data_IF_537889925449
#
_entry.id   IF_537889925449
#
_cell.length_a   1.000
_cell.length_b   1.000
_cell.length_c   1.000
_cell.angle_alpha   90.00
_cell.angle_beta   90.00
_cell.angle_gamma   90.00
#
_symmetry.space_group_name_H-M   'P 1'
#
loop_
_entity.id
_entity.type
_entity.pdbx_description
1 polymer ?
#
# COMPACT_ATOMS: atom_id res chain seq x y z
N UNK A 1 10.90 26.78 -9.84
CA UNK A 1 9.58 27.05 -9.07
C UNK A 1 9.53 26.85 -7.66
N UNK A 2 9.36 27.45 -6.32
CA UNK A 2 9.55 26.40 -5.25
C UNK A 2 7.98 26.03 -5.34
N UNK A 3 7.28 24.78 -4.99
CA UNK A 3 6.02 24.13 -5.50
C UNK A 3 5.29 24.89 -3.61
N UNK A 4 4.43 24.82 -3.88
CA UNK A 4 3.48 25.39 -2.44
C UNK A 4 3.05 24.50 -1.87
N UNK A 5 3.31 24.32 -0.47
CA UNK A 5 2.98 23.67 0.88
C UNK A 5 1.40 23.14 0.38
N UNK A 6 0.98 22.26 0.47
CA UNK A 6 0.39 21.25 0.28
C UNK A 6 -0.34 20.50 2.00
N UNK A 7 -1.10 20.19 2.23
CA UNK A 7 -1.61 19.39 3.15
C UNK A 7 -1.15 18.00 2.58
N UNK A 8 -1.19 16.93 3.86
CA UNK A 8 -1.65 15.53 3.38
C UNK A 8 -1.76 15.12 4.10
N UNK A 9 -2.79 13.95 3.79
CA UNK A 9 -3.67 13.31 4.69
C UNK A 9 -3.89 12.17 4.10
N UNK A 10 -4.50 11.09 4.69
CA UNK A 10 -5.19 10.07 4.02
C UNK A 10 -6.62 9.62 4.93
N UNK A 11 -7.41 9.02 3.98
CA UNK A 11 -8.83 9.32 4.02
C UNK A 11 -9.10 7.13 3.65
N UNK A 12 -10.08 6.59 4.09
CA UNK A 12 -10.65 4.88 3.40
C UNK A 12 -11.17 5.86 2.73
N UNK A 13 -11.36 4.67 1.63
CA UNK A 13 -12.23 4.63 0.28
C UNK A 13 -12.55 3.23 -0.33
N UNK A 14 -13.71 3.98 -1.08
CA UNK A 14 -14.55 1.93 -1.49
C UNK A 14 -14.20 2.40 -2.84
N UNK A 15 -14.04 1.32 -3.59
CA UNK A 15 -14.33 0.76 -5.50
C UNK A 15 -15.14 0.34 -4.74
N UNK A 16 -16.66 0.21 -5.32
CA UNK A 16 -17.61 -0.70 -5.13
C UNK A 16 -17.22 -1.63 -6.07
N UNK A 17 -17.78 -3.09 -6.21
CA UNK A 17 -17.96 -3.56 -7.17
C UNK A 17 -18.77 -3.42 -7.95
N UNK A 18 -19.47 -4.71 -8.81
CA UNK A 18 -20.23 -4.62 -9.61
C UNK A 18 -20.11 -5.81 -11.37
N UNK A 19 -21.28 -5.62 -11.84
CA UNK A 19 -21.37 -6.84 -13.43
C UNK A 19 -21.70 -5.33 -13.93
N UNK A 20 -20.95 -5.75 -14.95
CA UNK A 20 -20.84 -4.88 -15.95
C UNK A 20 -21.86 -5.22 -16.79
N UNK A 21 -22.81 -4.20 -17.98
CA UNK A 21 -23.25 -4.64 -18.92
C UNK A 21 -22.69 -5.87 -20.05
N UNK A 22 -21.95 -5.76 -20.11
CA UNK A 22 -20.94 -6.99 -21.16
C UNK A 22 -20.96 -8.54 -20.30
N UNK A 23 -21.16 -8.27 -19.00
CA UNK A 23 -20.96 -9.54 -18.53
C UNK A 23 -19.61 -9.63 -17.91
N UNK A 24 -18.86 -8.63 -17.80
CA UNK A 24 -17.06 -8.27 -16.63
C UNK A 24 -17.53 -8.03 -15.40
N UNK A 25 -16.71 -8.50 -14.25
CA UNK A 25 -17.20 -8.29 -13.02
C UNK A 25 -16.07 -7.30 -12.95
N UNK A 26 -16.37 -6.33 -11.88
CA UNK A 26 -15.94 -4.88 -10.96
C UNK A 26 -15.27 -5.60 -9.75
N UNK A 27 -14.03 -5.87 -9.36
CA UNK A 27 -13.53 -6.43 -7.80
C UNK A 27 -13.91 -5.05 -6.85
N UNK A 28 -15.01 -5.65 -6.04
CA UNK A 28 -14.90 -4.44 -4.65
C UNK A 28 -13.55 -4.37 -4.04
N UNK A 29 -13.14 -2.96 -4.11
CA UNK A 29 -12.11 -2.58 -3.31
C UNK A 29 -11.71 -1.50 -1.86
N UNK A 30 -11.78 -1.58 -1.29
CA UNK A 30 -11.42 -0.82 0.87
C UNK A 30 -10.14 -0.45 0.37
N UNK A 31 -9.36 0.82 -0.26
CA UNK A 31 -8.28 1.37 0.03
C UNK A 31 -8.02 2.39 1.01
N UNK A 32 -6.63 2.76 0.66
CA UNK A 32 -6.57 4.38 1.50
C UNK A 32 -6.68 5.26 0.46
N UNK A 33 -7.19 6.17 0.14
CA UNK A 33 -6.95 7.62 -0.54
C UNK A 33 -5.60 8.79 -0.04
N UNK A 34 -5.14 9.23 -1.12
CA UNK A 34 -4.88 10.62 -0.91
C UNK A 34 -5.29 11.59 -0.57
N UNK A 35 -5.25 12.26 0.58
CA UNK A 35 -5.96 13.88 0.73
C UNK A 35 -4.78 15.06 0.59
N UNK A 36 -4.82 15.16 -0.53
CA UNK A 36 -4.10 16.89 -1.00
C UNK A 36 -5.03 18.12 -0.63
N UNK A 37 -5.01 18.96 0.28
CA UNK A 37 -5.28 20.48 0.73
C UNK A 37 -7.07 19.97 1.21
N UNK A 38 -7.24 18.88 1.68
CA UNK A 38 -8.51 18.61 2.18
C UNK A 38 -9.36 17.66 0.86
N UNK A 39 -8.91 17.34 -0.04
CA UNK A 39 -9.70 16.99 -1.20
C UNK A 39 -8.81 15.21 -1.75
N UNK A 40 -10.19 14.73 -1.92
CA UNK A 40 -9.26 13.18 -2.07
C UNK A 40 -8.44 13.39 -3.41
N UNK A 41 -7.48 13.15 -4.15
CA UNK A 41 -6.46 13.28 -5.37
C UNK A 41 -7.15 12.54 -6.31
N UNK A 42 -7.94 11.27 -5.65
CA UNK A 42 -8.53 10.76 -7.03
C UNK A 42 -9.46 11.76 -7.56
N UNK A 43 -10.28 12.20 -6.81
CA UNK A 43 -11.51 13.32 -7.45
C UNK A 43 -10.66 14.38 -8.60
N UNK A 44 -9.43 14.97 -8.21
CA UNK A 44 -8.58 15.80 -8.94
C UNK A 44 -7.64 15.24 -10.12
N UNK A 45 -7.82 13.50 -10.85
CA UNK A 45 -7.54 13.03 -11.76
C UNK A 45 -8.42 12.18 -12.32
N UNK A 46 -9.11 13.63 -13.45
CA UNK A 46 -10.43 12.54 -14.03
C UNK A 46 -10.89 11.28 -14.32
N UNK A 47 -12.31 11.22 -13.78
CA UNK A 47 -13.18 9.84 -13.76
C UNK A 47 -11.91 8.60 -13.88
N UNK A 48 -11.39 8.40 -13.19
CA UNK A 48 -10.27 6.98 -12.98
C UNK A 48 -10.92 5.78 -12.39
N UNK A 49 -10.82 4.68 -12.81
CA UNK A 49 -11.07 3.36 -12.10
C UNK A 49 -10.36 3.00 -11.89
N UNK A 50 -9.37 3.85 -10.46
CA UNK A 50 -8.17 3.36 -10.69
C UNK A 50 -8.34 3.22 -9.02
N UNK A 51 -7.72 2.52 -7.96
CA UNK A 51 -7.16 2.34 -6.87
C UNK A 51 -5.77 2.87 -6.06
N UNK A 52 -5.17 3.33 -5.16
CA UNK A 52 -3.44 3.64 -4.81
C UNK A 52 -3.70 2.27 -4.09
N UNK A 53 -1.89 2.04 -4.13
CA UNK A 53 -1.48 0.72 -3.81
C UNK A 53 -1.41 0.08 -2.01
N UNK A 54 -2.28 1.27 -1.68
CA UNK A 54 -2.60 0.98 -0.26
C UNK A 54 -3.74 0.31 -0.60
N UNK A 55 -4.19 -0.57 -0.76
CA UNK A 55 -5.39 -1.31 -0.71
C UNK A 55 -5.32 -2.39 0.51
N UNK A 56 -6.72 -2.53 0.92
CA UNK A 56 -6.89 -3.63 2.30
C UNK A 56 -7.05 -4.91 2.06
N UNK A 57 -6.58 -5.53 0.82
CA UNK A 57 -6.72 -6.72 0.22
C UNK A 57 -5.52 -7.28 0.17
N UNK A 58 -4.23 -6.19 0.02
CA UNK A 58 -3.38 -7.03 -0.42
C UNK A 58 -2.55 -7.15 1.00
N UNK A 59 -1.52 -8.45 0.65
CA UNK A 59 -0.65 -8.95 2.30
C UNK A 59 -0.16 -7.72 2.90
N UNK A 60 0.40 -7.89 4.00
CA UNK A 60 0.71 -6.87 4.72
C UNK A 60 2.00 -6.52 4.60
N UNK A 61 2.97 -7.43 4.09
CA UNK A 61 4.30 -7.21 3.30
C UNK A 61 4.93 -6.10 2.59
N UNK A 62 3.77 -6.68 2.06
CA UNK A 62 3.53 -5.79 0.20
C UNK A 62 2.99 -4.92 0.66
N UNK A 63 1.85 -4.00 1.39
CA UNK A 63 1.59 -2.76 2.36
C UNK A 63 2.43 -1.91 3.10
N UNK A 64 3.22 -2.94 3.40
CA UNK A 64 4.28 -1.86 4.68
C UNK A 64 5.04 -1.63 3.19
N UNK A 65 5.48 -2.29 2.16
CA UNK A 65 6.57 -1.85 1.19
C UNK A 65 6.30 -0.95 0.40
N UNK A 66 5.11 -0.69 -0.05
CA UNK A 66 4.34 0.59 -0.26
C UNK A 66 4.47 1.71 0.50
N UNK A 67 4.27 1.97 1.80
CA UNK A 67 4.17 2.55 3.00
C UNK A 67 5.64 3.18 3.04
N UNK A 68 6.41 2.36 2.90
CA UNK A 68 7.96 3.04 3.41
C UNK A 68 8.45 3.42 1.70
N UNK A 69 7.79 2.85 0.31
CA UNK A 69 8.09 3.25 -0.45
C UNK A 69 7.82 4.90 -0.65
N UNK A 70 6.53 5.19 -0.13
CA UNK A 70 6.18 6.85 -0.40
C UNK A 70 6.89 7.29 0.65
N UNK A 71 7.70 6.99 1.73
CA UNK A 71 8.80 7.51 3.09
C UNK A 71 9.85 7.51 2.56
N UNK A 72 10.10 7.08 1.04
CA UNK A 72 11.93 7.14 0.00
C UNK A 72 12.32 6.28 1.04
N UNK A 73 11.96 5.07 2.12
CA UNK A 73 12.94 4.01 2.51
C UNK A 73 13.52 3.12 1.54
N UNK A 74 12.41 3.03 0.43
CA UNK A 74 12.61 2.40 -0.40
C UNK A 74 12.80 2.76 -1.89
N UNK A 75 13.88 1.96 -2.63
CA UNK A 75 13.93 2.29 -3.81
C UNK A 75 12.58 2.51 -4.95
N UNK A 76 12.57 3.56 -5.76
CA UNK A 76 11.21 3.67 -6.70
C UNK A 76 11.20 2.38 -7.48
N UNK A 77 10.17 2.36 -7.52
CA UNK A 77 9.63 0.74 -8.36
C UNK A 77 9.19 1.02 -9.78
N UNK A 78 9.74 2.17 -10.25
CA UNK A 78 9.87 2.44 -11.70
C UNK A 78 10.89 3.55 -11.85
N UNK A 79 11.41 3.70 -13.42
CA UNK A 79 12.67 4.25 -14.14
C UNK A 79 12.23 5.84 -13.49
N UNK A 80 13.12 6.57 -13.81
CA UNK A 80 13.02 8.16 -13.10
C UNK A 80 12.33 8.45 -11.66
N UNK A 81 12.49 7.68 -10.56
CA UNK A 81 11.91 7.93 -9.00
C UNK A 81 10.62 7.68 -9.21
N UNK A 82 9.62 7.15 -10.77
CA UNK A 82 8.41 7.28 -10.31
C UNK A 82 7.46 6.19 -8.85
N UNK A 83 7.08 6.69 -9.05
CA UNK A 83 5.71 5.31 -7.76
C UNK A 83 4.81 5.80 -8.69
N UNK A 84 3.97 4.24 -8.32
CA UNK A 84 2.93 4.88 -8.36
C UNK A 84 1.84 4.91 -7.49
N UNK A 85 0.90 5.81 -8.04
CA UNK A 85 -0.09 7.15 -6.85
C UNK A 85 -1.48 5.83 -7.11
N UNK A 86 -2.08 5.97 -7.66
CA UNK A 86 -3.14 4.79 -8.55
C UNK A 86 -2.68 4.09 -9.46
N UNK A 87 -2.76 2.56 -9.92
CA UNK A 87 -2.89 1.43 -10.55
C UNK A 87 -4.33 0.69 -10.61
N UNK A 88 -4.41 -0.28 -11.86
CA UNK A 88 -5.73 -0.82 -12.04
C UNK A 88 -5.92 -1.38 -11.00
N UNK A 89 -7.13 -1.71 -10.86
CA UNK A 89 -8.02 -2.54 -9.06
C UNK A 89 -7.83 -3.94 -9.34
N UNK A 90 -7.53 -4.53 -10.70
CA UNK A 90 -7.66 -6.00 -11.52
C UNK A 90 -6.11 -6.37 -11.54
N UNK A 91 -5.48 -5.96 -11.39
CA UNK A 91 -4.12 -6.10 -11.70
C UNK A 91 -2.85 -5.66 -11.26
N UNK A 92 -2.84 -4.42 -10.92
CA UNK A 92 -2.23 -3.37 -10.54
C UNK A 92 -0.78 -3.34 -11.53
N UNK A 93 -0.58 -3.56 -12.84
CA UNK A 93 -0.19 -4.09 -13.94
C UNK A 93 0.22 -2.34 -14.73
N UNK A 94 1.09 -1.76 -14.89
CA UNK A 94 1.35 -0.59 -15.60
C UNK A 94 0.82 -0.72 -17.08
N UNK A 95 0.77 -2.00 -17.58
CA UNK A 95 0.36 -1.89 -19.27
C UNK A 95 -1.32 -1.95 -19.17
N UNK A 96 -2.44 -2.19 -17.82
CA UNK A 96 -3.51 -1.52 -17.76
C UNK A 96 -3.41 -0.43 -17.80
N UNK A 97 -2.41 0.66 -17.13
CA UNK A 97 -2.30 2.22 -17.00
C UNK A 97 -2.08 2.45 -15.66
N UNK A 98 -1.76 3.52 -14.81
CA UNK A 98 -1.70 4.05 -13.56
C UNK A 98 -1.08 5.60 -13.68
N UNK A 99 -1.58 6.14 -12.82
CA UNK A 99 -1.64 7.18 -12.39
C UNK A 99 0.04 7.26 -11.88
N UNK A 100 0.78 7.56 -12.32
CA UNK A 100 2.45 7.99 -11.57
C UNK A 100 3.05 9.12 -11.35
N UNK A 101 3.55 9.61 -10.23
CA UNK A 101 4.48 10.94 -9.66
C UNK A 101 5.58 10.55 -9.53
N UNK A 102 6.41 11.64 -9.85
CA UNK A 102 8.07 11.76 -8.95
C UNK A 102 7.48 11.76 -7.95
N UNK A 103 8.52 11.15 -6.85
CA UNK A 103 8.71 11.49 -5.14
C UNK A 103 9.91 11.49 -4.96
N UNK A 104 10.16 12.95 -4.72
CA UNK A 104 11.47 13.13 -3.79
C UNK A 104 11.45 14.03 -3.09
N UNK A 105 12.55 14.15 -2.01
CA UNK A 105 12.69 15.10 -0.88
C UNK A 105 12.92 16.29 -1.74
N UNK A 106 12.90 17.42 -0.74
CA UNK A 106 12.66 18.71 -1.15
C UNK A 106 14.00 19.47 -1.47
N UNK A 107 14.45 19.83 -3.00
CA UNK A 107 15.89 20.22 -2.88
C UNK A 107 16.29 21.37 -2.42
N UNK A 108 16.13 21.74 -1.45
CA UNK A 108 16.13 23.15 -0.60
C UNK A 108 17.36 22.30 1.18
N UNK A 109 17.00 21.19 0.61
CA UNK A 109 17.42 20.75 2.47
C UNK A 109 16.74 20.34 3.71
N UNK A 110 15.52 21.02 3.17
CA UNK A 110 14.95 20.52 4.54
C UNK A 110 14.31 19.04 3.82
N UNK A 111 13.95 18.26 5.52
CA UNK A 111 13.27 17.50 5.23
C UNK A 111 11.42 17.03 4.44
N UNK A 112 11.20 17.81 3.66
CA UNK A 112 9.81 17.93 2.83
C UNK A 112 9.86 17.21 1.86
N UNK A 113 8.61 16.74 1.08
CA UNK A 113 8.24 15.94 0.38
C UNK A 113 7.73 16.46 -0.85
N UNK A 114 8.30 15.97 -1.84
CA UNK A 114 7.77 16.99 -2.99
C UNK A 114 7.46 15.76 -4.11
N UNK A 115 6.35 15.86 -4.31
CA UNK A 115 5.32 14.96 -5.49
C UNK A 115 5.34 15.85 -6.75
N UNK A 116 5.43 15.44 -7.74
CA UNK A 116 5.50 16.34 -9.17
C UNK A 116 5.35 15.37 -10.14
N UNK A 117 5.44 15.98 -11.62
CA UNK A 117 5.04 15.35 -13.13
C UNK A 117 4.06 14.29 -12.78
N UNK A 118 2.87 14.25 -12.33
CA UNK A 118 1.56 13.21 -12.32
C UNK A 118 1.51 13.28 -13.92
N UNK A 119 1.44 12.08 -14.19
CA UNK A 119 0.92 11.37 -15.40
C UNK A 119 0.36 10.58 -15.28
N UNK A 120 -0.52 9.92 -16.66
CA UNK A 120 -0.83 8.72 -16.95
C UNK A 120 -0.02 7.61 -17.51
N UNK A 121 0.50 6.58 -17.15
CA UNK A 121 1.57 5.95 -17.58
C UNK A 121 1.36 4.46 -17.99
N UNK A 122 1.57 3.62 -19.20
CA UNK A 122 1.24 2.59 -19.65
C UNK A 122 2.31 1.91 -20.20
N UNK A 123 3.40 2.40 -19.56
CA UNK A 123 4.86 1.41 -20.48
C UNK A 123 6.25 1.63 -19.30
N UNK A 124 7.21 1.26 -20.08
CA UNK A 124 8.53 2.00 -18.58
C UNK A 124 8.64 3.50 -18.98
N UNK A 125 8.60 4.49 -19.84
CA UNK A 125 8.53 5.54 -18.93
C UNK A 125 7.39 6.67 -19.97
N UNK A 126 7.19 7.41 -18.56
CA UNK A 126 5.98 8.27 -18.74
C UNK A 126 6.52 9.46 -19.70
N UNK A 127 5.38 10.13 -20.98
CA UNK A 127 5.31 11.04 -21.47
C UNK A 127 4.65 11.97 -21.07
N UNK A 128 4.92 13.04 -20.40
CA UNK A 128 4.58 13.94 -19.73
C UNK A 128 3.83 14.95 -20.44
N UNK A 129 4.42 15.11 -21.97
CA UNK A 129 3.26 16.20 -22.70
C UNK A 129 2.74 15.73 -23.05
N UNK A 130 1.66 14.18 -23.70
CA UNK A 130 1.04 13.51 -23.84
C UNK A 130 -0.12 13.11 -22.59
N UNK A 131 0.78 13.23 -22.00
CA UNK A 131 -0.28 11.74 -20.63
C UNK A 131 0.19 12.76 -19.35
N UNK A 132 0.65 13.67 -19.56
CA UNK A 132 0.78 14.66 -18.13
C UNK A 132 -0.31 15.09 -17.86
N UNK A 133 -0.52 15.24 -16.02
CA UNK A 133 -1.54 16.38 -15.41
C UNK A 133 -1.06 17.58 -14.80
N UNK A 134 -0.87 18.43 -16.63
CA UNK A 134 -0.26 19.36 -16.57
C UNK A 134 -0.74 20.83 -15.55
N UNK A 135 -1.91 20.45 -14.44
CA UNK A 135 -2.78 20.97 -13.60
C UNK A 135 -2.44 20.79 -12.21
N UNK A 136 -2.04 19.21 -11.69
CA UNK A 136 -1.67 18.88 -10.65
C UNK A 136 -0.23 18.74 -10.08
N UNK A 137 0.15 19.24 -9.25
CA UNK A 137 0.85 19.84 -8.15
C UNK A 137 1.87 20.15 -9.42
N UNK A 138 3.38 20.49 -8.92
CA UNK A 138 4.15 20.40 -7.56
C UNK A 138 3.49 20.55 -6.62
N UNK A 139 2.72 19.73 -5.63
CA UNK A 139 2.90 19.39 -4.02
C UNK A 139 4.21 19.06 -3.06
N UNK A 140 4.63 20.32 -2.27
CA UNK A 140 5.35 20.10 -1.91
C UNK A 140 4.40 19.77 -0.22
N UNK A 141 4.72 18.45 0.62
CA UNK A 141 4.38 18.42 2.06
C UNK A 141 5.02 19.00 3.12
N UNK A 142 5.24 18.92 4.45
CA UNK A 142 5.60 19.12 5.42
C UNK A 142 6.42 17.88 5.69
N UNK A 143 7.16 17.66 5.79
CA UNK A 143 8.04 16.43 6.45
C UNK A 143 7.82 15.81 7.62
N UNK A 144 7.78 16.38 8.66
CA UNK A 144 6.82 15.87 9.82
C UNK A 144 5.68 15.70 9.84
N UNK A 145 4.54 16.46 9.48
CA UNK A 145 3.23 15.34 9.44
C UNK A 145 3.10 14.85 8.10
N UNK A 146 3.83 14.62 6.87
CA UNK A 146 3.63 13.58 5.69
C UNK A 146 3.95 12.06 6.38
N UNK A 147 5.11 12.13 7.48
CA UNK A 147 5.75 11.06 7.81
C UNK A 147 4.74 10.35 8.71
N UNK A 148 4.21 11.58 9.96
CA UNK A 148 2.97 11.15 10.81
C UNK A 148 1.91 10.36 10.26
N UNK A 149 1.48 10.96 8.77
CA UNK A 149 0.40 10.55 8.36
C UNK A 149 0.21 9.03 7.88
N UNK A 150 1.53 8.84 7.33
CA UNK A 150 2.27 7.49 6.46
C UNK A 150 2.57 6.14 7.51
N UNK A 151 2.96 7.11 8.82
CA UNK A 151 3.64 6.02 10.07
C UNK A 151 2.33 5.51 10.91
N UNK A 152 1.53 6.31 11.02
CA UNK A 152 -0.33 5.73 11.63
C UNK A 152 -0.41 4.46 10.82
N UNK A 153 0.00 4.05 9.48
CA UNK A 153 -0.52 3.12 9.14
C UNK A 153 0.16 1.67 9.20
N UNK A 154 1.36 2.02 9.40
CA UNK A 154 2.61 1.34 9.78
C UNK A 154 2.13 0.39 11.30
N UNK A 155 1.81 1.31 11.89
CA UNK A 155 1.11 1.09 13.85
C UNK A 155 0.08 0.54 13.62
N UNK A 156 -1.15 0.68 12.55
CA UNK A 156 -2.39 -0.30 12.55
C UNK A 156 -1.80 -1.48 11.53
N UNK A 157 -0.85 -1.42 10.41
CA UNK A 157 -0.64 -2.47 10.25
C UNK A 157 0.60 -3.62 11.15
N UNK A 158 1.25 -3.00 11.69
CA UNK A 158 1.70 -4.13 12.88
C UNK A 158 0.35 -4.35 13.74
N UNK A 159 -0.43 -3.72 14.31
CA UNK A 159 -1.29 -4.77 15.14
C UNK A 159 -2.24 -5.36 14.30
N UNK A 160 -2.67 -5.12 13.17
CA UNK A 160 -3.19 -6.05 12.13
C UNK A 160 -2.37 -7.50 12.38
N UNK A 161 -1.17 -7.22 11.94
CA UNK A 161 0.27 -8.46 11.70
C UNK A 161 0.06 -9.26 13.25
N UNK A 162 0.26 -8.36 14.36
CA UNK A 162 0.10 -9.22 15.64
C UNK A 162 -1.28 -10.36 15.34
N UNK A 163 -2.21 -9.62 15.08
CA UNK A 163 -3.41 -10.22 14.80
C UNK A 163 -3.71 -11.19 14.24
N UNK A 164 -2.57 -11.79 12.88
CA UNK A 164 -2.41 -12.59 11.75
C UNK A 164 -1.26 -13.56 12.60
N UNK A 165 -1.00 -13.24 13.58
CA UNK A 165 -0.45 -14.68 13.99
C UNK A 165 -1.00 -16.29 14.00
N UNK A 166 -0.50 -17.49 13.88
CA UNK A 166 -0.78 -18.39 13.47
C UNK A 166 0.12 -19.58 14.55
N UNK A 167 -0.56 -20.10 15.54
CA UNK A 167 0.19 -20.84 15.86
C UNK A 167 -0.05 -22.94 15.51
N UNK A 168 0.74 -23.55 15.31
CA UNK A 168 0.56 -24.56 14.88
C UNK A 168 0.78 -25.38 15.66
N UNK A 169 0.23 -26.54 16.14
CA UNK A 169 0.54 -27.59 17.28
C UNK A 169 0.19 -29.02 16.60
N UNK A 170 1.42 -29.93 16.54
CA UNK A 170 1.43 -30.87 16.17
C UNK A 170 2.72 -31.82 15.82
N UNK A 171 2.91 -32.82 16.26
CA UNK A 171 4.01 -33.78 15.73
C UNK A 171 5.15 -33.98 14.84
N UNK A 172 3.86 -33.54 13.36
CA UNK A 172 4.44 -33.56 12.04
C UNK A 172 5.12 -32.29 11.65
N UNK A 173 6.38 -31.92 12.51
CA UNK A 173 7.43 -30.72 12.17
C UNK A 173 7.65 -30.46 10.76
N UNK A 174 7.68 -31.23 10.13
CA UNK A 174 8.04 -30.99 8.57
C UNK A 174 7.00 -30.72 7.96
N UNK A 175 6.11 -30.66 8.04
CA UNK A 175 4.76 -30.53 7.52
C UNK A 175 4.38 -28.85 7.82
N UNK A 176 4.38 -28.86 9.08
CA UNK A 176 4.28 -27.62 9.56
C UNK A 176 4.99 -26.52 9.25
N UNK A 177 6.23 -27.08 9.65
CA UNK A 177 7.49 -26.04 8.34
C UNK A 177 6.92 -25.29 7.27
N UNK A 178 6.44 -26.31 6.23
CA UNK A 178 6.26 -26.41 4.72
C UNK A 178 4.62 -25.24 5.46
N UNK A 179 3.77 -25.56 5.91
CA UNK A 179 3.00 -24.35 6.27
C UNK A 179 3.12 -23.46 6.40
N UNK A 180 3.90 -23.35 7.70
CA UNK A 180 4.56 -22.04 8.26
C UNK A 180 5.33 -21.03 7.10
N UNK A 181 6.47 -22.13 6.66
CA UNK A 181 7.15 -20.93 5.30
C UNK A 181 5.61 -20.39 4.41
N UNK A 182 5.13 -21.19 3.91
CA UNK A 182 3.69 -20.27 2.95
C UNK A 182 2.71 -19.48 3.68
N UNK A 183 2.42 -19.51 5.35
CA UNK A 183 1.86 -18.50 5.57
C UNK A 183 2.63 -17.30 5.75
N UNK A 184 4.04 -17.45 5.64
CA UNK A 184 5.09 -16.15 6.35
C UNK A 184 5.14 -15.10 4.84
N UNK A 185 5.04 -16.34 3.87
CA UNK A 185 5.29 -15.58 2.36
C UNK A 185 3.96 -14.84 2.19
N UNK A 186 2.75 -14.97 2.50
CA UNK A 186 1.17 -14.35 3.12
C UNK A 186 1.52 -12.98 3.77
N UNK A 187 2.82 -13.08 4.49
CA UNK A 187 2.48 -12.07 5.57
C UNK A 187 1.59 -12.39 6.95
N UNK A 188 1.31 -13.71 7.17
CA UNK A 188 0.70 -14.35 8.19
C UNK A 188 2.21 -15.15 9.01
N UNK A 189 2.18 -14.70 10.65
CA UNK A 189 3.27 -15.39 11.55
C UNK A 189 2.93 -16.45 11.79
N UNK A 190 3.72 -17.55 11.52
CA UNK A 190 3.77 -19.11 12.41
C UNK A 190 4.49 -19.43 13.46
N UNK A 191 3.90 -19.93 14.02
CA UNK A 191 4.95 -20.44 15.53
C UNK A 191 4.29 -21.95 15.29
N UNK A 192 5.60 -22.48 15.97
CA UNK A 192 5.32 -24.22 16.17
C UNK A 192 5.22 -24.64 17.18
N UNK A 193 4.27 -25.71 18.01
CA UNK A 193 4.31 -26.54 19.04
C UNK A 193 4.34 -27.48 19.02
N UNK A 194 5.21 -28.54 19.58
CA UNK A 194 4.70 -29.73 19.98
C UNK A 194 3.58 -30.41 20.33
N UNK A 195 3.32 -29.92 21.37
CA UNK A 195 2.03 -29.74 21.79
C UNK A 195 1.13 -28.51 22.60
N UNK A 196 0.16 -28.53 22.89
CA UNK A 196 -0.77 -27.35 23.47
C UNK A 196 -0.50 -27.25 25.07
N UNK A 197 0.60 -28.13 25.71
CA UNK A 197 0.40 -28.08 27.33
C UNK A 197 1.51 -26.86 27.26
N UNK A 198 2.47 -26.97 26.55
CA UNK A 198 3.52 -26.35 27.04
C UNK A 198 3.49 -24.59 26.83
N UNK A 199 1.79 -24.17 25.94
CA UNK A 199 1.63 -22.55 25.63
C UNK A 199 0.64 -22.01 26.48
N UNK A 200 1.18 -21.14 27.47
CA UNK A 200 0.98 -20.15 28.18
C UNK A 200 -0.37 -19.91 28.08
N UNK A 201 -1.52 -19.49 28.52
CA UNK A 201 -2.73 -19.07 28.41
C UNK A 201 -2.56 -17.70 27.78
N UNK A 202 -1.47 -16.70 28.06
CA UNK A 202 -1.33 -15.10 28.04
C UNK A 202 -0.52 -15.39 26.34
N UNK A 203 0.38 -16.21 26.01
CA UNK A 203 0.69 -16.55 25.02
C UNK A 203 -0.27 -16.58 23.98
N UNK A 204 -1.46 -17.71 24.18
CA UNK A 204 -2.54 -18.14 23.45
C UNK A 204 -3.26 -17.08 22.71
N UNK A 205 -3.69 -15.62 23.94
CA UNK A 205 -4.39 -14.69 23.55
C UNK A 205 -3.80 -13.95 22.26
N UNK A 206 -2.23 -14.09 21.97
CA UNK A 206 -1.45 -13.46 20.95
C UNK A 206 -1.65 -13.79 19.21
N UNK A 207 -1.83 -14.93 19.41
CA UNK A 207 -2.65 -15.38 18.27
C UNK A 207 -4.06 -15.24 18.00
N UNK A 208 -3.79 -14.97 16.27
CA UNK A 208 -5.04 -15.13 15.41
C UNK A 208 -6.22 -16.37 15.30
N UNK A 209 -4.73 -17.30 15.34
CA UNK A 209 -5.64 -18.55 15.08
C UNK A 209 -4.94 -19.87 15.74
N UNK A 210 -5.62 -21.10 15.87
CA UNK A 210 -4.65 -22.13 16.42
C UNK A 210 -4.93 -23.06 15.53
N UNK A 211 -3.84 -24.00 14.58
CA UNK A 211 -4.00 -25.13 13.85
C UNK A 211 -3.62 -26.30 14.77
N UNK A 212 -4.15 -27.39 14.10
CA UNK A 212 -3.98 -28.77 14.61
C UNK A 212 -3.18 -29.94 13.46
N UNK A 213 -2.03 -30.38 13.53
CA UNK A 213 -2.34 -31.40 12.60
C UNK A 213 -0.78 -32.39 12.62
#
# INVERSE_FOLDING_TARGET
>A
MSAEYATFGLAPAIRAGGVLANGDYQVHRDFVDFIVDGRPLLFQLSDLDAVSPLASDIPPAIFTTHVRRLLLEAQAPLEEGRYVIYGCPECEGLECGAVTAVIEKAADGSDDFVWRDFAWQTSERADLELNGYHGIGPFRFRGDEYRAALGQLLAEGDEAQHRRRVLLIGARVATLAKLAAALRTIGVGAEIAADAAGVPADELRTYGAVAFG
#
